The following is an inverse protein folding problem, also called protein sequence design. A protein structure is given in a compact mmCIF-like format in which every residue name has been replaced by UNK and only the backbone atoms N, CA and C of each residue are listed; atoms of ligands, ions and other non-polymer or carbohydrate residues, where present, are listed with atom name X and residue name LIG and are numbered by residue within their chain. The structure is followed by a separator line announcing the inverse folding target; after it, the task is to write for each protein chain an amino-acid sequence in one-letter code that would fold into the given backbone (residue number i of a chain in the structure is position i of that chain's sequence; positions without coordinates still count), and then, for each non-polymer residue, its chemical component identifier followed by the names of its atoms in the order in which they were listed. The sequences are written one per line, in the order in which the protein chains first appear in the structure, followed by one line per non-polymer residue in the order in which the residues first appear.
data_IF_460568420812
#
_entry.id   IF_460568420812
#
_cell.length_a   1.000
_cell.length_b   1.000
_cell.length_c   1.000
_cell.angle_alpha   90.00
_cell.angle_beta   90.00
_cell.angle_gamma   90.00
#
_symmetry.space_group_name_H-M   'P 1'
#
loop_
_entity.id
_entity.type
_entity.pdbx_description
1 polymer ?
#
# COMPACT_ATOMS: atom_id res chain seq x y z
N UNK A 1 4.56 20.69 -14.20
CA UNK A 1 4.39 21.84 -13.23
C UNK A 1 4.83 23.26 -13.28
N UNK A 2 4.36 24.02 -14.71
CA UNK A 2 4.87 25.40 -14.90
C UNK A 2 3.92 25.48 -16.12
N UNK A 3 3.00 26.22 -15.88
CA UNK A 3 2.31 27.08 -16.52
C UNK A 3 2.36 27.25 -18.00
N UNK A 4 1.62 28.38 -18.98
CA UNK A 4 1.94 29.02 -19.53
C UNK A 4 2.59 30.34 -19.56
N UNK A 5 2.61 30.83 -18.47
CA UNK A 5 3.04 31.54 -18.06
C UNK A 5 4.50 32.19 -17.60
N UNK A 6 5.04 30.48 -17.45
CA UNK A 6 6.35 30.03 -16.54
C UNK A 6 6.23 30.22 -15.12
N UNK A 7 5.05 29.78 -14.26
CA UNK A 7 4.89 30.02 -13.08
C UNK A 7 4.69 28.40 -12.01
N UNK A 8 5.30 28.15 -11.26
CA UNK A 8 4.60 26.93 -10.63
C UNK A 8 3.76 26.89 -9.91
N UNK A 9 3.04 25.69 -10.39
CA UNK A 9 0.94 25.69 -10.24
C UNK A 9 0.89 24.64 -9.05
N UNK A 10 1.53 24.10 -8.80
CA UNK A 10 1.52 23.23 -7.14
C UNK A 10 2.81 23.54 -6.32
N UNK A 11 2.54 23.78 -5.37
CA UNK A 11 3.73 23.61 -4.34
C UNK A 11 4.08 22.14 -3.69
N UNK A 12 2.96 21.72 -3.22
CA UNK A 12 2.68 20.03 -2.27
C UNK A 12 2.04 19.38 -3.25
N UNK A 13 2.43 18.14 -3.08
CA UNK A 13 1.03 17.41 -3.79
C UNK A 13 1.46 15.90 -2.80
N UNK A 14 -0.03 15.43 -2.01
CA UNK A 14 0.09 14.31 -1.21
C UNK A 14 -0.60 13.26 -2.44
N UNK A 15 -0.01 12.21 -2.62
CA UNK A 15 -1.18 11.55 -3.58
C UNK A 15 -1.06 10.27 -3.00
N UNK A 16 -2.22 10.18 -2.47
CA UNK A 16 -2.84 8.95 -1.77
C UNK A 16 -3.11 7.87 -2.79
N UNK A 17 -2.83 6.62 -2.54
CA UNK A 17 -3.14 5.25 -3.34
C UNK A 17 -2.48 5.26 -5.04
N UNK A 18 -0.96 5.64 -4.96
CA UNK A 18 -0.39 6.14 -6.15
C UNK A 18 -0.65 5.40 -6.91
N UNK A 19 -0.07 3.99 -6.59
CA UNK A 19 0.34 2.69 -7.24
C UNK A 19 1.04 3.12 -8.17
N UNK A 20 1.40 2.13 -9.54
CA UNK A 20 1.97 2.29 -10.57
C UNK A 20 1.40 2.89 -11.66
N UNK A 21 -0.08 3.23 -11.31
CA UNK A 21 -1.35 3.75 -12.21
C UNK A 21 -1.27 5.03 -11.95
N UNK A 22 -1.24 5.84 -13.26
CA UNK A 22 -1.81 7.45 -13.55
C UNK A 22 -3.15 7.25 -13.82
N UNK A 23 -4.04 8.74 -13.96
CA UNK A 23 -5.31 9.52 -14.52
C UNK A 23 -4.73 9.69 -16.02
N UNK A 24 -5.76 8.60 -16.20
CA UNK A 24 -5.84 9.19 -17.85
C UNK A 24 -7.14 10.45 -18.49
N UNK A 25 -5.42 11.35 -18.71
CA UNK A 25 -6.69 12.77 -18.82
C UNK A 25 -5.79 13.21 -20.24
N UNK A 26 -4.78 12.72 -20.74
CA UNK A 26 -4.30 13.48 -22.03
C UNK A 26 -4.34 11.98 -23.39
N UNK A 27 -5.56 11.65 -23.37
CA UNK A 27 -5.90 10.54 -24.77
C UNK A 27 -6.87 10.80 -25.04
N UNK A 28 -7.45 10.34 -26.15
CA UNK A 28 -8.68 10.47 -26.86
C UNK A 28 -9.36 9.09 -26.15
N UNK A 29 -10.82 9.73 -25.64
CA UNK A 29 -12.15 8.74 -24.89
C UNK A 29 -11.05 8.47 -23.70
N UNK A 30 -9.98 9.50 -22.53
CA UNK A 30 -10.03 9.04 -21.73
C UNK A 30 -11.17 9.37 -20.54
N UNK A 31 -11.24 8.41 -19.65
CA UNK A 31 -11.67 8.04 -18.56
C UNK A 31 -11.24 8.33 -17.13
N UNK A 32 -10.77 9.25 -16.77
CA UNK A 32 -10.06 9.75 -15.59
C UNK A 32 -9.77 9.13 -14.50
N UNK A 33 -11.62 8.54 -14.23
CA UNK A 33 -11.85 7.10 -13.05
C UNK A 33 -11.66 5.83 -12.92
N UNK A 34 -10.86 5.94 -14.24
CA UNK A 34 -10.78 3.97 -14.95
C UNK A 34 -9.63 3.61 -14.37
N UNK A 35 -9.21 2.68 -13.66
CA UNK A 35 -8.25 1.67 -13.14
C UNK A 35 -8.21 0.56 -13.77
N UNK A 36 -6.97 -0.13 -13.70
CA UNK A 36 -6.39 -1.25 -13.89
C UNK A 36 -6.61 -2.12 -13.07
N UNK A 37 -7.32 -3.48 -13.12
CA UNK A 37 -6.95 -4.82 -12.10
C UNK A 37 -7.02 -5.81 -12.79
N UNK A 38 -6.85 -7.02 -12.10
CA UNK A 38 -6.80 -8.20 -12.51
C UNK A 38 -8.22 -8.98 -13.30
N UNK A 39 -9.57 -8.07 -12.89
CA UNK A 39 -10.63 -8.78 -13.73
C UNK A 39 -11.68 -7.87 -14.29
N UNK A 40 -10.74 -5.79 -14.26
CA UNK A 40 -11.20 -5.01 -15.00
C UNK A 40 -10.61 -4.00 -15.81
N UNK A 41 -11.26 -3.39 -16.71
CA UNK A 41 -10.31 -2.48 -17.45
C UNK A 41 -8.84 -2.85 -18.16
N UNK A 42 -9.19 -4.28 -18.42
CA UNK A 42 -7.70 -4.52 -19.03
C UNK A 42 -6.86 -3.89 -20.31
N UNK A 43 -5.71 -4.07 -19.89
CA UNK A 43 -4.86 -3.15 -20.86
C UNK A 43 -5.85 -1.73 -21.80
N UNK A 44 -6.75 -0.88 -20.50
CA UNK A 44 -6.56 0.29 -20.91
C UNK A 44 -5.19 1.16 -20.15
N UNK A 45 -5.62 2.54 -20.76
CA UNK A 45 -3.77 3.43 -20.44
C UNK A 45 -3.74 3.93 -19.01
N UNK A 46 -3.39 3.41 -18.06
CA UNK A 46 -3.29 3.45 -16.82
C UNK A 46 -2.61 3.11 -16.31
N UNK A 47 -1.82 2.17 -16.36
CA UNK A 47 -0.56 1.41 -15.98
C UNK A 47 0.74 1.43 -17.08
N UNK A 48 0.94 2.91 -16.92
CA UNK A 48 1.87 2.90 -18.24
C UNK A 48 3.75 4.16 -17.74
N UNK A 49 4.56 2.91 -18.15
CA UNK A 49 5.90 3.32 -18.29
C UNK A 49 5.72 4.98 -18.58
N UNK A 50 6.67 5.94 -17.37
CA UNK A 50 7.36 5.83 -16.37
C UNK A 50 6.72 5.62 -14.90
N UNK A 51 7.26 4.62 -14.03
CA UNK A 51 6.77 4.76 -12.93
C UNK A 51 7.24 5.60 -12.02
N UNK A 52 8.51 6.00 -11.77
CA UNK A 52 9.31 7.01 -10.88
C UNK A 52 9.42 7.78 -11.50
N UNK A 53 9.61 9.07 -10.28
CA UNK A 53 10.13 10.48 -10.69
C UNK A 53 11.74 10.81 -11.36
N UNK A 54 12.40 9.58 -11.41
CA UNK A 54 13.44 9.88 -11.72
C UNK A 54 13.57 9.06 -13.37
N UNK A 55 14.23 9.63 -14.55
CA UNK A 55 14.32 8.94 -15.65
C UNK A 55 15.08 7.56 -15.49
N UNK A 56 14.21 6.87 -15.79
CA UNK A 56 14.93 5.26 -16.83
C UNK A 56 14.84 4.69 -17.70
N UNK A 57 15.12 3.84 -17.93
CA UNK A 57 15.54 3.24 -19.97
C UNK A 57 14.84 1.68 -19.72
N UNK A 58 12.99 1.70 -20.43
CA UNK A 58 13.27 0.32 -20.63
C UNK A 58 14.04 -0.14 -22.13
N UNK A 59 14.33 -1.25 -21.03
CA UNK A 59 15.63 -2.15 -22.28
C UNK A 59 14.96 -2.66 -23.18
N UNK A 60 13.63 -2.83 -23.43
CA UNK A 60 12.64 -3.64 -24.60
C UNK A 60 12.35 -3.21 -24.97
N UNK A 61 11.79 -1.64 -25.31
CA UNK A 61 11.50 -0.19 -25.97
C UNK A 61 12.44 0.60 -26.16
N UNK A 62 13.22 0.70 -25.36
CA UNK A 62 14.26 1.69 -25.85
C UNK A 62 14.04 3.33 -25.19
N UNK A 63 12.82 3.43 -24.66
CA UNK A 63 12.19 4.56 -23.86
C UNK A 63 13.15 4.75 -22.53
N UNK A 64 13.56 5.92 -23.05
CA UNK A 64 13.82 6.66 -21.75
C UNK A 64 13.20 7.65 -20.88
N UNK A 65 12.08 7.84 -20.15
CA UNK A 65 11.39 8.59 -19.74
C UNK A 65 11.61 9.08 -17.62
N UNK A 66 11.12 9.85 -17.30
CA UNK A 66 10.76 9.98 -15.79
C UNK A 66 9.75 11.14 -15.09
N UNK A 67 8.62 10.92 -14.53
CA UNK A 67 6.95 11.49 -14.32
C UNK A 67 7.82 13.05 -13.99
N UNK A 68 9.21 13.24 -13.48
CA UNK A 68 9.88 14.67 -13.85
C UNK A 68 10.80 14.79 -14.83
N UNK A 69 10.93 14.23 -15.67
CA UNK A 69 11.40 14.07 -16.62
C UNK A 69 11.61 15.66 -17.26
N UNK A 70 10.62 16.07 -17.62
CA UNK A 70 9.77 17.47 -18.13
C UNK A 70 10.46 18.53 -17.31
N UNK A 71 10.91 17.94 -15.83
CA UNK A 71 10.94 19.53 -15.19
C UNK A 71 12.42 19.40 -14.67
N UNK A 72 13.31 18.92 -15.85
CA UNK A 72 14.80 19.07 -15.32
C UNK A 72 15.23 20.12 -16.03
N UNK A 73 14.52 21.31 -16.20
CA UNK A 73 15.50 22.17 -16.82
C UNK A 73 14.70 23.69 -15.70
N UNK A 74 13.69 22.90 -14.89
CA UNK A 74 12.87 23.59 -14.23
C UNK A 74 13.08 22.99 -13.02
N UNK A 75 14.02 22.52 -11.97
CA UNK A 75 13.98 21.93 -10.84
C UNK A 75 13.48 22.80 -9.49
N UNK A 76 13.33 24.22 -9.46
CA UNK A 76 12.59 24.67 -8.77
C UNK A 76 11.05 24.93 -8.83
N UNK A 77 10.70 24.41 -10.00
CA UNK A 77 9.18 24.17 -10.17
C UNK A 77 8.57 22.46 -9.70
N UNK A 78 9.62 21.84 -9.35
CA UNK A 78 9.66 20.59 -8.69
C UNK A 78 8.73 20.82 -7.40
N UNK A 79 7.17 20.29 -7.31
CA UNK A 79 6.68 20.19 -6.13
C UNK A 79 7.12 19.35 -4.88
N UNK A 80 6.92 19.62 -3.86
CA UNK A 80 7.07 18.64 -2.68
C UNK A 80 5.73 17.44 -2.95
N UNK A 81 6.90 16.30 -2.70
CA UNK A 81 5.42 14.88 -2.93
C UNK A 81 5.74 14.29 -1.98
N UNK A 82 4.64 13.58 -1.74
CA UNK A 82 4.37 12.81 -0.41
C UNK A 82 3.21 11.69 -1.44
N UNK A 83 4.42 10.25 -2.10
CA UNK A 83 3.20 9.11 -2.64
C UNK A 83 3.05 8.43 -1.33
N UNK A 84 2.00 7.92 -0.65
CA UNK A 84 1.55 7.22 0.17
C UNK A 84 0.35 5.95 -0.52
N UNK A 85 1.44 4.95 -0.42
CA UNK A 85 0.46 3.31 -0.43
C UNK A 85 0.21 2.92 0.87
N UNK A 86 -1.42 2.24 0.89
CA UNK A 86 -1.30 1.09 1.39
C UNK A 86 -1.10 -0.41 0.67
N UNK A 87 -1.04 -1.48 1.83
CA UNK A 87 -0.83 -2.88 1.03
C UNK A 87 -1.45 -3.20 0.03
N UNK A 88 -2.75 -2.45 -0.47
CA UNK A 88 -3.44 -3.34 -1.44
C UNK A 88 -2.95 -2.66 -2.53
N UNK A 89 -2.23 -1.33 -2.47
CA UNK A 89 -1.18 -0.78 -3.66
C UNK A 89 -0.45 -1.56 -4.23
N UNK A 90 0.32 -2.41 -3.35
CA UNK A 90 1.64 -3.28 -3.78
C UNK A 90 0.58 -4.60 -4.67
N UNK A 91 -0.33 -5.52 -4.00
CA UNK A 91 -0.91 -6.12 -4.50
C UNK A 91 -1.94 -5.84 -6.04
N UNK A 92 -2.91 -4.74 -5.81
CA UNK A 92 -4.29 -4.49 -6.90
C UNK A 92 -3.14 -3.76 -8.01
N UNK A 93 -2.03 -2.75 -7.53
CA UNK A 93 -1.81 -1.39 -8.47
C UNK A 93 -0.23 -1.11 -8.96
N UNK A 94 0.21 -2.40 -8.37
CA UNK A 94 2.01 -2.60 -8.75
C UNK A 94 2.91 -1.34 -8.13
N UNK A 95 2.24 -1.03 -6.40
CA UNK A 95 3.09 -0.16 -6.29
C UNK A 95 4.77 0.44 -6.09
N UNK A 96 5.31 -1.01 -6.58
CA UNK A 96 6.41 -1.44 -6.32
C UNK A 96 7.45 -0.71 -7.27
N UNK A 97 6.93 -0.40 -8.27
CA UNK A 97 7.40 0.37 -9.60
C UNK A 97 7.88 1.29 -9.60
N UNK A 98 6.93 2.42 -8.05
CA UNK A 98 7.33 3.50 -8.20
C UNK A 98 8.84 3.60 -7.37
N UNK A 99 9.26 2.72 -7.14
CA UNK A 99 10.66 2.89 -6.03
C UNK A 99 11.64 1.55 -6.38
N UNK A 100 11.20 0.95 -7.59
CA UNK A 100 12.33 -0.33 -8.13
C UNK A 100 12.43 0.08 -10.01
N UNK A 101 13.91 -0.51 -9.99
CA UNK A 101 14.18 -0.28 -11.63
C UNK A 101 13.14 -0.95 -12.11
N UNK A 102 12.77 -1.17 -13.46
CA UNK A 102 11.68 -1.40 -14.55
C UNK A 102 12.17 -3.13 -14.36
N UNK A 103 13.10 -3.65 -14.15
CA UNK A 103 13.24 -5.01 -14.14
C UNK A 103 13.45 -5.49 -12.47
N UNK A 104 12.76 -4.60 -11.65
CA UNK A 104 12.49 -5.31 -10.41
C UNK A 104 13.67 -5.39 -9.51
N UNK A 105 14.62 -5.47 -9.97
CA UNK A 105 16.13 -5.78 -9.18
C UNK A 105 16.72 -4.32 -8.29
N UNK A 106 16.38 -3.23 -8.58
CA UNK A 106 16.96 -2.28 -7.64
C UNK A 106 16.49 -1.27 -6.99
N UNK A 107 16.54 -0.95 -5.52
CA UNK A 107 15.84 0.31 -5.17
C UNK A 107 16.02 1.44 -6.08
N UNK A 108 15.20 2.07 -6.47
CA UNK A 108 14.85 3.46 -6.96
C UNK A 108 14.85 4.72 -5.74
N UNK A 109 15.63 5.31 -5.38
CA UNK A 109 16.01 6.34 -3.88
C UNK A 109 14.92 7.32 -4.98
N UNK A 110 13.61 7.93 -3.87
CA UNK A 110 13.26 9.26 -4.08
C UNK A 110 13.65 10.07 -4.52
N UNK A 111 13.49 11.94 -5.07
CA UNK A 111 13.85 12.68 -5.18
C UNK A 111 14.34 13.37 -4.04
N UNK A 112 15.16 14.35 -3.69
CA UNK A 112 15.00 15.37 -2.74
C UNK A 112 13.71 15.70 -1.81
N UNK A 113 13.18 16.26 -3.08
CA UNK A 113 11.36 16.96 -3.37
C UNK A 113 10.52 16.09 -3.01
N UNK A 114 10.59 14.64 -2.53
CA UNK A 114 9.56 13.78 -2.33
C UNK A 114 9.85 12.66 -1.46
N UNK A 115 8.45 12.18 -0.61
CA UNK A 115 8.67 11.17 0.13
C UNK A 115 7.80 10.26 -0.25
N UNK A 116 7.92 8.60 0.47
CA UNK A 116 7.15 7.54 0.28
C UNK A 116 6.66 7.17 1.60
N UNK A 117 5.75 6.43 2.04
CA UNK A 117 5.12 6.14 2.93
C UNK A 117 4.11 5.16 2.48
N UNK A 118 4.89 3.91 3.00
CA UNK A 118 3.50 3.07 2.85
C UNK A 118 2.90 2.42 4.10
N UNK A 119 1.80 2.56 4.24
CA UNK A 119 1.00 1.98 5.31
C UNK A 119 0.65 1.12 5.93
N UNK A 120 1.26 0.63 6.55
CA UNK A 120 1.32 -1.25 6.34
C UNK A 120 0.33 -1.88 6.72
N UNK A 121 -0.09 -3.29 6.07
CA UNK A 121 -1.62 -3.90 6.41
C UNK A 121 -2.64 -3.56 5.87
N UNK A 122 -2.53 -2.09 5.57
CA UNK A 122 -3.78 -0.99 4.67
C UNK A 122 -4.19 -1.62 4.35
N UNK A 123 -5.70 -2.12 4.05
CA UNK A 123 -6.23 -2.39 2.42
C UNK A 123 -6.92 -1.20 1.72
N UNK A 124 -7.08 -1.39 0.49
CA UNK A 124 -7.16 0.22 -0.24
C UNK A 124 -7.75 1.17 0.04
N UNK A 125 -9.15 1.18 1.16
CA UNK A 125 -10.16 1.69 1.73
C UNK A 125 -10.19 1.12 3.37
N UNK A 126 -10.83 1.77 4.36
CA UNK A 126 -10.44 1.35 5.63
C UNK A 126 -12.13 0.47 5.81
N UNK A 127 -11.82 -0.59 6.50
CA UNK A 127 -13.20 -1.52 6.85
C UNK A 127 -13.84 -1.27 8.01
N UNK A 128 -15.26 -1.40 8.05
CA UNK A 128 -15.85 -1.09 9.24
C UNK A 128 -15.21 -2.29 10.34
N UNK A 129 -15.55 -1.58 11.56
CA UNK A 129 -15.27 -2.24 12.72
C UNK A 129 -16.66 -1.64 13.93
N UNK A 130 -16.99 -3.16 14.65
CA UNK A 130 -16.68 -4.58 14.61
C UNK A 130 -16.76 -5.23 13.16
N UNK A 131 -15.73 -5.84 12.76
CA UNK A 131 -15.84 -6.70 11.27
C UNK A 131 -17.45 -7.06 11.49
N UNK A 132 -17.91 -7.30 10.13
CA UNK A 132 -19.60 -7.96 10.09
C UNK A 132 -19.43 -9.64 10.12
N UNK A 133 -20.57 -9.96 11.00
CA UNK A 133 -20.32 -11.68 10.85
C UNK A 133 -20.55 -12.40 9.78
N UNK A 134 -21.72 -11.70 8.99
CA UNK A 134 -22.18 -12.72 7.72
C UNK A 134 -21.17 -12.22 6.48
N UNK A 135 -19.65 -12.34 6.66
CA UNK A 135 -18.62 -12.10 5.80
C UNK A 135 -17.44 -12.76 6.26
N UNK A 136 -17.85 -13.35 7.46
CA UNK A 136 -16.40 -14.37 8.09
C UNK A 136 -16.31 -15.63 7.20
N UNK A 137 -15.74 -16.09 6.65
CA UNK A 137 -14.84 -17.65 6.01
C UNK A 137 -14.31 -17.84 7.50
N UNK A 138 -14.23 -18.97 8.30
CA UNK A 138 -13.73 -19.67 9.16
C UNK A 138 -13.42 -18.57 10.24
N UNK A 139 -11.72 -18.50 10.58
CA UNK A 139 -11.26 -17.21 11.45
C UNK A 139 -11.78 -16.04 10.46
N UNK A 140 -11.37 -15.62 9.37
CA UNK A 140 -11.35 -15.11 8.67
C UNK A 140 -12.25 -13.70 8.27
N UNK A 141 -11.87 -12.43 8.13
CA UNK A 141 -13.25 -11.72 7.87
C UNK A 141 -13.00 -10.96 6.45
N UNK A 142 -13.73 -10.88 5.65
CA UNK A 142 -13.53 -10.51 4.34
C UNK A 142 -13.34 -9.01 4.78
N UNK A 143 -12.85 -7.90 4.38
CA UNK A 143 -12.35 -6.56 4.43
C UNK A 143 -11.69 -6.65 6.26
N UNK A 144 -11.38 -5.35 6.50
CA UNK A 144 -9.81 -5.11 6.79
C UNK A 144 -10.01 -3.51 7.49
N UNK A 145 -10.16 -3.95 8.84
CA UNK A 145 -10.52 -2.65 9.57
C UNK A 145 -9.73 -1.52 10.17
N UNK A 146 -8.05 -2.17 9.43
CA UNK A 146 -6.94 -1.07 10.42
C UNK A 146 -6.79 0.45 9.65
N UNK A 147 -6.70 1.12 10.49
CA UNK A 147 -7.21 2.61 10.47
C UNK A 147 -5.70 3.32 10.15
N UNK A 148 -5.64 3.53 8.62
CA UNK A 148 -4.25 4.39 8.63
C UNK A 148 -4.89 5.85 8.53
N UNK A 149 -6.07 6.38 8.74
CA UNK A 149 -6.43 7.69 8.63
C UNK A 149 -5.59 8.68 9.72
N UNK A 150 -5.34 8.29 11.02
CA UNK A 150 -4.79 9.40 11.71
C UNK A 150 -3.47 9.84 11.38
N UNK A 151 -2.45 8.46 10.79
CA UNK A 151 -0.97 8.49 10.10
C UNK A 151 -1.31 9.55 8.36
N UNK A 152 -2.80 9.49 7.46
CA UNK A 152 -2.50 9.76 6.75
C UNK A 152 -2.53 12.15 7.11
N UNK A 153 -3.77 12.00 7.83
CA UNK A 153 -4.10 13.36 8.61
C UNK A 153 -2.42 14.10 9.28
N UNK A 154 -2.06 13.35 9.94
CA UNK A 154 -0.26 13.41 10.10
C UNK A 154 0.83 13.84 8.97
N UNK A 155 0.51 13.03 7.89
CA UNK A 155 1.15 13.37 6.53
C UNK A 155 1.15 14.55 5.89
N UNK A 156 -0.54 14.89 5.64
CA UNK A 156 -1.18 15.77 5.59
C UNK A 156 -0.75 17.25 6.19
N UNK A 157 -0.37 16.84 7.35
CA UNK A 157 0.08 18.16 7.93
C UNK A 157 1.35 18.72 8.00
N UNK A 158 2.06 17.69 8.04
CA UNK A 158 3.77 17.30 7.57
C UNK A 158 3.66 18.06 6.16
N UNK A 159 3.24 18.03 5.20
CA UNK A 159 3.33 18.47 3.80
C UNK A 159 3.05 19.75 3.65
N UNK A 160 2.24 20.20 4.72
CA UNK A 160 1.97 21.74 4.40
C UNK A 160 2.97 22.45 5.66
N UNK A 161 3.13 22.00 6.95
CA UNK A 161 4.65 22.45 6.92
C UNK A 161 6.10 22.28 6.44
N UNK A 162 6.08 21.29 5.86
CA UNK A 162 7.05 21.23 4.53
C UNK A 162 6.68 22.18 3.62
N UNK A 163 6.22 22.59 2.61
CA UNK A 163 5.24 23.97 1.75
C UNK A 163 5.48 25.10 2.26
N UNK A 164 4.91 25.24 3.75
CA UNK A 164 4.78 26.72 3.65
C UNK A 164 6.45 27.21 4.68
N UNK A 165 6.66 26.56 5.34
CA UNK A 165 7.27 26.63 6.96
C UNK A 165 9.20 26.22 6.00
N UNK A 166 9.28 25.24 5.12
CA UNK A 166 10.62 24.53 4.74
C UNK A 166 10.65 23.09 6.21
N UNK A 167 9.97 23.07 6.53
CA UNK A 167 9.78 22.37 7.75
C UNK A 167 10.35 20.39 7.42
N UNK A 168 11.39 19.97 7.52
CA UNK A 168 11.60 19.18 6.74
C UNK A 168 11.11 17.54 7.08
N UNK A 169 10.01 16.90 6.83
CA UNK A 169 8.92 15.73 7.03
C UNK A 169 9.74 15.12 7.55
N UNK A 170 9.27 13.94 7.78
CA UNK A 170 9.66 12.21 8.83
C UNK A 170 10.65 11.57 7.16
N UNK A 171 12.08 10.75 7.17
CA UNK A 171 11.81 10.28 6.02
C UNK A 171 11.41 9.45 5.59
N UNK A 172 11.32 9.20 4.30
CA UNK A 172 10.29 7.53 3.49
C UNK A 172 10.54 6.45 4.30
N UNK A 173 9.78 6.10 4.46
CA UNK A 173 9.17 4.58 5.55
C UNK A 173 8.50 3.32 4.26
N UNK A 174 9.05 2.49 3.31
CA UNK A 174 8.37 2.11 2.83
C UNK A 174 9.43 0.47 2.46
N UNK A 175 8.98 -0.55 2.00
CA UNK A 175 9.54 -2.04 1.78
C UNK A 175 10.67 -1.70 0.91
N UNK A 176 11.75 -2.04 0.68
CA UNK A 176 13.18 -2.11 -0.30
C UNK A 176 13.86 -3.82 -0.16
N UNK A 177 14.44 -3.42 -1.61
CA UNK A 177 14.96 -5.09 -1.72
C UNK A 177 16.26 -5.02 -1.03
N UNK A 178 16.87 -3.66 -0.79
CA UNK A 178 18.42 -3.82 -0.35
C UNK A 178 17.65 -3.94 1.59
N UNK A 179 17.08 -3.93 2.20
CA UNK A 179 16.05 -4.05 3.28
C UNK A 179 15.74 -5.87 3.32
N UNK A 180 15.55 -6.43 2.30
CA UNK A 180 15.23 -7.72 2.38
C UNK A 180 13.49 -7.73 2.59
N UNK A 181 13.53 -6.29 2.66
CA UNK A 181 11.21 -6.29 2.87
C UNK A 181 10.68 -6.10 1.70
N UNK A 182 11.14 -5.76 0.53
CA UNK A 182 10.40 -5.75 -0.67
C UNK A 182 10.54 -7.39 -1.36
N UNK A 183 9.66 -8.04 -1.66
CA UNK A 183 10.02 -9.35 -2.37
C UNK A 183 8.78 -10.21 -3.49
N UNK A 184 8.98 -10.95 -4.01
CA UNK A 184 8.66 -11.45 -4.69
C UNK A 184 7.32 -12.12 -4.09
N UNK A 185 6.19 -12.26 -4.86
CA UNK A 185 5.19 -13.49 -4.27
C UNK A 185 5.28 -14.76 -3.90
N UNK A 186 6.43 -15.24 -4.76
CA UNK A 186 7.34 -16.68 -4.18
C UNK A 186 7.71 -16.65 -2.95
N UNK A 187 8.32 -15.48 -2.99
CA UNK A 187 9.12 -15.04 -1.91
C UNK A 187 8.75 -14.66 -0.35
N UNK A 188 7.35 -14.02 -0.52
CA UNK A 188 6.86 -13.98 0.92
C UNK A 188 6.88 -15.13 1.76
N UNK A 189 7.21 -15.04 2.65
CA UNK A 189 7.31 -15.71 3.93
C UNK A 189 6.22 -15.85 4.89
N UNK A 190 5.14 -16.32 3.87
CA UNK A 190 3.68 -15.42 4.95
C UNK A 190 3.38 -16.75 6.30
N UNK A 191 2.92 -16.88 7.26
CA UNK A 191 2.98 -18.15 8.23
C UNK A 191 1.88 -18.41 7.78
N UNK A 192 1.61 -19.70 8.50
CA UNK A 192 1.00 -20.77 8.75
C UNK A 192 -0.47 -20.00 9.91
N UNK A 193 -1.70 -19.50 9.08
CA UNK A 193 -2.67 -19.04 9.23
C UNK A 193 -3.56 -19.81 9.65
N UNK A 194 -4.33 -20.33 10.43
CA UNK A 194 -5.96 -20.97 9.99
C UNK A 194 -6.50 -20.24 9.11
N UNK A 195 -7.43 -21.02 8.47
CA UNK A 195 -8.33 -20.20 7.22
C UNK A 195 -8.06 -19.40 6.37
N UNK A 196 -6.67 -19.03 6.61
CA UNK A 196 -6.25 -18.14 5.23
C UNK A 196 -5.39 -18.47 5.10
N UNK A 197 -5.07 -18.34 3.03
CA UNK A 197 -4.22 -18.87 2.37
C UNK A 197 -3.51 -18.32 1.64
N UNK A 198 -2.20 -17.63 1.38
CA UNK A 198 -1.79 -16.43 0.73
C UNK A 198 -1.98 -16.66 -0.79
N UNK A 199 -2.01 -15.33 -1.20
CA UNK A 199 -2.17 -15.45 -2.27
C UNK A 199 -1.05 -15.83 -3.74
N UNK A 200 -1.61 -16.68 -4.93
CA UNK A 200 -0.02 -17.05 -5.87
C UNK A 200 -0.22 -16.35 -7.11
N UNK A 201 -1.40 -15.10 -6.69
CA UNK A 201 -1.48 -14.31 -7.98
C UNK A 201 -1.20 -12.49 -7.44
N UNK A 202 -1.35 -11.92 -8.34
CA UNK A 202 -1.05 -10.19 -7.97
C UNK A 202 -1.18 -9.46 -9.39
N UNK A 203 -1.53 -8.14 -8.93
CA UNK A 203 -1.97 -7.36 -10.47
C UNK A 203 -0.74 -7.09 -10.95
N UNK A 204 -0.34 -7.13 -12.39
CA UNK A 204 0.91 -6.56 -12.83
C UNK A 204 0.50 -5.71 -13.79
N UNK A 205 1.28 -4.19 -14.27
CA UNK A 205 1.19 -3.75 -15.22
C UNK A 205 2.15 -4.69 -16.74
N UNK A 206 1.89 -3.73 -17.83
CA UNK A 206 2.06 -4.19 -18.74
C UNK A 206 3.05 -3.31 -19.47
N UNK A 207 3.86 -3.56 -20.48
CA UNK A 207 3.82 -3.11 -21.91
C UNK A 207 3.11 -2.82 -22.85
N UNK A 208 2.05 -2.09 -23.08
CA UNK A 208 1.20 -1.84 -24.08
C UNK A 208 1.39 -1.12 -25.21
N UNK A 209 1.32 -1.82 -26.41
CA UNK A 209 1.10 -0.69 -27.89
C UNK A 209 0.32 -0.69 -28.04
N UNK A 210 -1.14 0.52 -27.85
CA UNK A 210 -1.35 0.93 -28.69
C UNK A 210 -1.75 1.61 -29.90
N UNK A 211 -0.70 1.39 -30.60
CA UNK A 211 -0.36 2.15 -31.83
C UNK A 211 0.42 3.27 -31.82
N UNK A 212 0.83 3.39 -33.43
CA UNK A 212 2.08 4.58 -33.48
C UNK A 212 2.04 6.16 -33.17
N UNK A 213 0.21 6.29 -32.91
CA UNK A 213 -0.60 7.62 -32.60
C UNK A 213 -0.54 7.57 -31.30
N UNK A 214 -0.06 7.02 -30.37
CA UNK A 214 -0.25 6.78 -28.93
C UNK A 214 0.56 8.37 -28.47
N UNK A 215 1.60 9.00 -28.75
CA UNK A 215 2.30 9.55 -28.85
C UNK A 215 1.57 11.11 -28.72
N UNK A 216 0.44 10.93 -29.57
CA UNK A 216 -0.56 12.19 -29.80
C UNK A 216 -2.15 11.71 -28.89
N UNK A 217 -1.64 11.15 -27.83
CA UNK A 217 -2.80 10.39 -27.26
C UNK A 217 -4.08 9.87 -28.21
N UNK A 218 -3.87 9.02 -29.43
CA UNK A 218 -4.96 8.26 -30.01
C UNK A 218 -4.58 6.77 -30.25
N UNK A 219 -5.40 6.19 -29.78
CA UNK A 219 -5.31 4.43 -29.92
C UNK A 219 -5.88 4.29 -31.08
N UNK A 220 -4.84 3.50 -31.70
CA UNK A 220 -4.76 3.21 -33.58
C UNK A 220 -5.00 1.90 -33.30
N UNK A 221 -4.74 1.07 -32.23
CA UNK A 221 -4.75 -0.13 -32.28
C UNK A 221 -5.70 -0.64 -30.87
N UNK A 222 -6.83 -1.47 -31.53
CA UNK A 222 -7.04 -2.10 -30.20
C UNK A 222 -7.64 -3.19 -30.92
N UNK A 223 -8.01 -4.48 -30.00
CA UNK A 223 -7.26 -4.85 -29.01
C UNK A 223 -5.57 -4.64 -28.95
N UNK A 224 -4.63 -3.69 -27.84
CA UNK A 224 -3.64 -3.27 -27.97
C UNK A 224 -2.60 -4.32 -27.99
N UNK A 225 -1.49 -4.65 -28.53
CA UNK A 225 -0.56 -4.90 -28.15
C UNK A 225 0.22 -5.30 -26.76
N UNK A 226 0.10 -6.43 -26.35
CA UNK A 226 0.44 -6.89 -25.14
C UNK A 226 1.66 -7.62 -24.50
N UNK A 227 2.95 -6.97 -24.41
CA UNK A 227 4.38 -7.25 -24.54
C UNK A 227 4.77 -7.64 -22.68
N UNK A 228 5.61 -7.44 -22.21
CA UNK A 228 6.06 -8.23 -20.97
C UNK A 228 5.43 -7.65 -19.90
N UNK A 229 5.10 -8.24 -18.98
CA UNK A 229 4.54 -7.92 -17.52
C UNK A 229 6.24 -7.31 -16.80
N UNK A 230 5.62 -5.79 -16.09
CA UNK A 230 6.81 -5.57 -15.31
C UNK A 230 6.48 -6.53 -14.17
N UNK A 231 7.71 -6.55 -13.30
CA UNK A 231 7.79 -7.08 -11.52
C UNK A 231 7.05 -6.38 -10.92
N UNK A 232 5.73 -7.40 -9.97
CA UNK A 232 4.83 -6.81 -8.72
C UNK A 232 5.72 -7.37 -7.68
N UNK A 233 6.26 -6.75 -6.72
CA UNK A 233 6.74 -7.22 -5.36
C UNK A 233 5.73 -6.85 -4.76
N UNK A 234 6.23 -7.00 -3.25
CA UNK A 234 5.21 -6.84 -2.21
C UNK A 234 5.98 -7.04 -0.83
N UNK A 235 4.99 -6.16 -0.13
CA UNK A 235 5.97 -5.96 1.52
C UNK A 235 6.25 -7.63 2.12
N UNK A 236 7.63 -7.83 2.88
CA UNK A 236 7.42 -8.98 3.30
C UNK A 236 6.69 -9.36 5.14
N UNK A 237 6.37 -10.14 5.47
CA UNK A 237 5.72 -10.18 6.32
C UNK A 237 6.33 -10.48 8.43
N UNK A 238 5.87 -10.06 9.38
CA UNK A 238 6.87 -10.94 10.34
C UNK A 238 5.58 -12.59 10.45
N UNK A 239 6.02 -12.78 12.23
CA UNK A 239 5.53 -13.90 12.32
C UNK A 239 3.82 -13.97 12.37
N UNK A 240 3.27 -12.90 12.52
CA UNK A 240 1.58 -12.84 12.70
C UNK A 240 1.09 -12.87 11.73
N UNK A 241 2.21 -12.63 10.46
CA UNK A 241 2.06 -12.17 8.85
C UNK A 241 1.29 -10.81 8.56
N UNK A 242 2.00 -10.10 9.34
CA UNK A 242 1.63 -8.50 8.83
C UNK A 242 3.26 -7.87 8.53
N UNK A 243 2.57 -6.77 7.90
CA UNK A 243 3.67 -6.29 6.99
C UNK A 243 4.89 -5.60 7.99
N UNK A 244 5.88 -6.04 7.38
CA UNK A 244 7.29 -6.10 8.48
C UNK A 244 7.87 -4.39 8.45
N UNK A 245 7.63 -3.67 6.88
CA UNK A 245 8.09 -2.42 6.53
C UNK A 245 7.13 -1.29 6.43
N UNK A 246 7.05 -0.35 6.24
CA UNK A 246 6.27 0.86 6.08
C UNK A 246 5.83 1.45 7.41
N UNK A 247 5.10 2.60 7.52
CA UNK A 247 4.90 2.97 8.53
C UNK A 247 3.48 2.24 9.02
N UNK A 248 3.87 1.25 10.33
CA UNK A 248 3.13 0.46 11.07
C UNK A 248 1.96 0.88 12.10
N UNK A 249 1.18 1.11 11.97
CA UNK A 249 -0.36 1.73 12.99
C UNK A 249 0.22 0.94 14.33
N UNK A 250 -0.53 1.78 15.34
CA UNK A 250 -0.61 1.27 16.33
C UNK A 250 -1.31 -1.01 16.51
N UNK A 251 -1.83 -1.08 15.45
CA UNK A 251 -2.39 -2.51 15.02
C UNK A 251 -1.35 -3.42 14.91
N UNK A 252 -0.36 -3.00 14.26
CA UNK A 252 0.74 -3.43 13.75
C UNK A 252 2.32 -3.65 14.83
N UNK A 253 1.82 -2.46 15.74
CA UNK A 253 3.26 -2.12 16.71
C UNK A 253 2.60 -3.26 17.67
N UNK A 254 1.42 -3.15 17.98
CA UNK A 254 0.46 -3.91 19.16
C UNK A 254 -0.59 -5.01 18.75
N UNK A 255 -0.23 -5.71 18.07
CA UNK A 255 -1.42 -6.65 17.25
C UNK A 255 -1.77 -7.48 18.01
N UNK A 256 -3.49 -7.56 17.93
CA UNK A 256 -4.31 -8.26 18.33
C UNK A 256 -4.77 -8.92 17.13
N UNK A 257 -4.38 -9.14 15.90
CA UNK A 257 -4.66 -9.76 14.59
C UNK A 257 -3.67 -9.64 13.61
N UNK A 258 -3.88 -10.50 12.75
CA UNK A 258 -3.01 -10.27 11.28
C UNK A 258 -4.19 -9.29 10.64
N UNK A 259 -3.59 -8.75 9.84
CA UNK A 259 -3.97 -6.98 9.00
C UNK A 259 -3.39 -7.78 7.56
N UNK A 260 -4.20 -7.86 6.56
CA UNK A 260 -3.46 -8.63 5.57
C UNK A 260 -4.02 -7.41 4.56
N UNK A 261 -3.58 -6.97 3.61
CA UNK A 261 -3.90 -5.87 2.33
C UNK A 261 -4.55 -6.35 1.15
N UNK A 262 -4.71 -7.80 1.11
CA UNK A 262 -5.19 -8.56 0.06
C UNK A 262 -6.53 -9.74 0.67
N UNK A 263 -7.38 -9.99 -0.18
CA UNK A 263 -8.41 -10.90 0.13
C UNK A 263 -8.50 -11.93 -1.09
N UNK A 264 -8.48 -13.13 -1.03
CA UNK A 264 -8.73 -14.24 -1.77
C UNK A 264 -10.28 -13.92 -2.01
N UNK A 265 -11.14 -14.33 -3.29
CA UNK A 265 -12.24 -14.42 -3.86
C UNK A 265 -13.10 -15.86 -2.66
N UNK A 266 -12.15 -16.98 -2.59
CA UNK A 266 -12.25 -18.38 -1.69
C UNK A 266 -13.46 -19.07 -2.62
N UNK A 267 -14.17 -19.83 -1.71
CA UNK A 267 -15.22 -20.96 -2.13
C UNK A 267 -14.64 -22.41 -3.19
N UNK A 268 -15.33 -22.67 -3.86
CA UNK A 268 -15.20 -24.12 -4.68
C UNK A 268 -14.64 -23.71 -6.29
N UNK A 269 -15.11 -22.09 -6.76
CA UNK A 269 -14.91 -21.97 -8.23
C UNK A 269 -13.36 -22.01 -8.64
N UNK A 270 -13.23 -22.10 -10.05
CA UNK A 270 -11.72 -22.12 -10.54
C UNK A 270 -10.99 -20.84 -10.07
N UNK A 271 -11.83 -19.56 -9.86
CA UNK A 271 -11.34 -18.61 -9.54
C UNK A 271 -11.18 -18.20 -8.10
N UNK A 272 -11.04 -19.19 -7.17
CA UNK A 272 -11.27 -18.95 -5.60
C UNK A 272 -9.44 -18.38 -4.96
N UNK A 273 -8.78 -19.14 -5.98
CA UNK A 273 -7.56 -18.49 -5.81
C UNK A 273 -7.10 -16.90 -6.03
N UNK A 274 -8.24 -16.41 -6.79
CA UNK A 274 -7.80 -14.98 -7.31
C UNK A 274 -8.36 -13.80 -6.36
N UNK A 275 -7.51 -12.43 -6.39
CA UNK A 275 -7.57 -11.60 -5.35
C UNK A 275 -8.71 -10.86 -5.93
N UNK A 276 -9.21 -10.13 -4.77
CA UNK A 276 -11.04 -9.67 -5.05
C UNK A 276 -10.34 -7.94 -4.56
N UNK A 277 -10.47 -6.79 -5.61
CA UNK A 277 -10.18 -5.78 -5.90
C UNK A 277 -10.36 -5.28 -4.32
N UNK A 278 -9.90 -4.27 -4.14
CA UNK A 278 -9.60 -3.13 -2.96
C UNK A 278 -9.49 -3.88 -1.65
N UNK A 279 -10.28 -4.70 -1.28
CA UNK A 279 -10.64 -5.46 -0.20
C UNK A 279 -9.35 -6.56 0.22
N UNK A 280 -8.69 -6.07 1.94
CA UNK A 280 -7.98 -6.90 2.70
C UNK A 280 -8.80 -8.24 3.62
N UNK A 281 -8.06 -9.08 4.25
CA UNK A 281 -8.55 -9.86 4.93
C UNK A 281 -8.11 -9.56 6.69
N UNK A 282 -9.36 -9.74 7.45
CA UNK A 282 -8.66 -9.61 8.71
C UNK A 282 -8.85 -10.70 9.58
N UNK A 283 -7.90 -11.27 10.49
CA UNK A 283 -8.06 -12.32 11.33
C UNK A 283 -7.55 -11.99 12.53
N UNK A 284 -8.43 -11.91 13.87
CA UNK A 284 -7.89 -12.16 15.00
C UNK A 284 -6.79 -13.51 15.29
N UNK A 285 -5.84 -13.02 16.29
CA UNK A 285 -5.22 -14.23 17.12
C UNK A 285 -5.88 -14.88 17.85
N UNK A 286 -5.67 -15.93 18.38
CA UNK A 286 -5.92 -16.79 19.10
C UNK A 286 -5.91 -16.32 20.64
N UNK A 287 -7.05 -16.50 21.12
CA UNK A 287 -6.84 -15.88 22.68
C UNK A 287 -6.22 -16.67 23.71
N UNK A 288 -6.55 -17.58 23.44
CA UNK A 288 -5.56 -18.74 24.54
C UNK A 288 -4.62 -19.52 23.55
N UNK A 289 -3.67 -20.14 24.70
CA UNK A 289 -3.18 -20.97 24.06
C UNK A 289 -3.62 -22.73 23.32
N UNK A 290 -4.44 -22.94 24.57
CA UNK A 290 -5.59 -23.65 24.37
C UNK A 290 -6.42 -23.56 22.53
N UNK A 291 -6.61 -22.35 22.22
CA UNK A 291 -7.28 -21.71 20.48
C UNK A 291 -6.37 -22.03 19.99
N UNK A 292 -5.08 -21.69 20.36
CA UNK A 292 -3.46 -21.61 19.07
C UNK A 292 -3.71 -23.19 18.98
N UNK A 293 -3.71 -23.99 19.92
CA UNK A 293 -3.33 -25.62 19.65
C UNK A 293 -4.22 -26.07 18.75
N UNK A 294 -5.68 -25.79 18.99
CA UNK A 294 -6.71 -26.47 18.59
C UNK A 294 -6.57 -26.10 17.10
N UNK A 295 -6.76 -24.80 16.88
CA UNK A 295 -6.13 -24.36 15.72
C UNK A 295 -5.22 -24.25 14.63
N UNK A 296 -4.00 -24.80 15.06
CA UNK A 296 -2.71 -25.32 14.32
C UNK A 296 -2.14 -23.65 14.28
N UNK A 297 -2.79 -23.09 15.05
CA UNK A 297 -2.14 -21.52 14.73
C UNK A 297 -0.83 -21.31 15.05
N UNK A 298 0.28 -20.71 14.23
CA UNK A 298 1.85 -20.71 14.27
C UNK A 298 1.72 -19.65 15.27
N UNK A 299 0.62 -18.06 14.89
CA UNK A 299 0.95 -17.09 16.22
C UNK A 299 0.72 -16.83 17.19
N UNK A 300 1.18 -16.27 18.01
CA UNK A 300 0.98 -16.39 19.67
C UNK A 300 -0.18 -15.71 20.02
N UNK A 301 -0.85 -16.52 21.20
CA UNK A 301 -2.02 -16.06 21.69
C UNK A 301 -1.98 -15.00 22.01
N UNK A 302 -3.06 -14.25 22.63
CA UNK A 302 -3.32 -12.65 23.04
C UNK A 302 -2.79 -13.27 24.65
N UNK A 303 -3.30 -13.99 25.62
CA UNK A 303 -2.46 -14.34 27.02
C UNK A 303 -1.56 -14.33 26.81
N UNK A 304 -0.47 -15.41 25.46
CA UNK A 304 0.91 -15.51 26.02
C UNK A 304 1.24 -13.87 25.35
N UNK A 305 1.13 -12.95 25.03
CA UNK A 305 1.44 -11.69 24.25
C UNK A 305 1.17 -10.41 25.35
N UNK A 306 0.04 -10.73 25.71
CA UNK A 306 0.13 -9.91 26.81
C UNK A 306 -1.09 -10.42 28.42
N UNK A 307 -0.23 -9.85 29.47
CA UNK A 307 -0.84 -10.48 30.88
C UNK A 307 -2.31 -10.24 30.89
N UNK A 308 -2.39 -9.01 30.45
CA UNK A 308 -4.09 -8.04 30.95
C UNK A 308 -3.73 -7.32 30.26
N UNK A 309 -5.58 -6.53 29.70
CA UNK A 309 -5.87 -5.50 29.23
C UNK A 309 -4.98 -4.09 29.46
N UNK A 310 -4.20 -4.13 30.28
CA UNK A 310 -3.68 -2.94 31.10
C UNK A 310 -2.42 -2.85 30.49
N UNK A 311 -1.55 -4.16 30.61
CA UNK A 311 -0.63 -4.18 29.59
C UNK A 311 -0.75 -4.31 28.14
N UNK A 312 -1.51 -4.72 27.97
CA UNK A 312 -1.96 -4.35 26.17
C UNK A 312 -2.09 -3.02 25.64
N UNK A 313 -3.22 -2.29 26.66
CA UNK A 313 -3.17 -0.43 26.37
C UNK A 313 -1.66 0.11 26.50
N UNK A 314 -1.04 -0.06 27.76
CA UNK A 314 0.42 0.54 27.95
C UNK A 314 1.33 -0.16 26.96
N UNK A 315 1.29 -1.21 26.30
CA UNK A 315 2.14 -1.53 24.69
C UNK A 315 1.88 -0.41 23.48
N UNK A 316 0.24 -0.58 23.49
CA UNK A 316 -0.19 0.68 22.52
C UNK A 316 -0.12 1.92 22.76
N UNK A 317 0.12 2.84 24.02
CA UNK A 317 0.40 3.71 24.09
C UNK A 317 1.81 4.22 23.81
N UNK A 318 2.61 3.45 24.27
CA UNK A 318 3.90 3.31 24.13
C UNK A 318 4.31 3.58 21.91
N UNK A 319 2.93 2.61 21.55
CA UNK A 319 3.17 2.79 20.23
C UNK A 319 2.48 4.15 19.78
N UNK A 320 1.75 4.56 19.94
CA UNK A 320 1.46 5.81 19.69
C UNK A 320 2.02 6.80 20.14
N UNK A 321 3.02 7.00 21.18
CA UNK A 321 4.29 8.21 21.67
C UNK A 321 5.19 7.76 20.48
N UNK A 322 5.75 6.82 20.11
CA UNK A 322 6.60 6.31 18.94
C UNK A 322 6.17 6.60 17.94
N UNK A 323 5.04 6.72 16.85
CA UNK A 323 4.85 7.39 16.39
C UNK A 323 4.23 8.75 16.09
N UNK A 324 3.85 9.42 17.38
CA UNK A 324 3.88 10.78 17.54
C UNK A 324 4.77 11.55 17.67
N UNK A 325 6.42 11.21 18.10
CA UNK A 325 7.93 11.52 18.00
C UNK A 325 8.25 11.56 16.87
N UNK A 326 8.18 10.49 16.40
CA UNK A 326 8.02 10.15 14.51
C UNK A 326 7.75 11.13 13.99
N UNK A 327 6.45 12.02 14.16
CA UNK A 327 5.78 12.52 13.29
C UNK A 327 4.87 11.94 12.26
N UNK A 328 4.61 10.65 12.64
CA UNK A 328 3.86 9.59 11.45
C UNK A 328 2.32 9.73 12.63
N UNK A 329 2.03 10.60 13.66
CA UNK A 329 0.81 10.36 14.23
C UNK A 329 0.48 11.70 15.15
N UNK A 330 -0.31 12.42 15.08
CA UNK A 330 -0.68 14.05 15.48
C UNK A 330 -1.02 13.50 17.01
N UNK A 331 -0.31 14.34 17.81
CA UNK A 331 -0.05 14.07 19.35
C UNK A 331 -1.71 13.93 19.47
N UNK A 332 -2.47 14.98 19.42
CA UNK A 332 -4.09 14.74 19.46
C UNK A 332 -4.59 13.48 18.82
N UNK A 333 -4.39 12.68 17.88
CA UNK A 333 -4.70 11.51 17.80
C UNK A 333 -4.46 10.49 18.83
N UNK A 334 -3.58 11.02 19.56
CA UNK A 334 -3.25 9.36 20.78
C UNK A 334 -4.58 9.39 21.54
N UNK A 335 -5.51 9.62 21.90
CA UNK A 335 -6.00 9.00 22.75
C UNK A 335 -7.09 8.65 22.13
N UNK A 336 -7.78 9.17 20.50
CA UNK A 336 -8.17 8.46 19.38
C UNK A 336 -7.77 6.99 19.45
N UNK A 337 -6.59 6.82 19.00
CA UNK A 337 -5.30 5.49 18.79
C UNK A 337 -5.87 4.46 20.01
N UNK A 338 -5.64 4.69 21.39
CA UNK A 338 -6.18 4.20 22.46
C UNK A 338 -7.40 3.57 22.25
N UNK A 339 -8.76 4.96 22.49
CA UNK A 339 -9.68 3.97 22.39
C UNK A 339 -10.09 2.82 21.54
N UNK A 340 -9.66 3.66 19.97
CA UNK A 340 -9.84 2.56 19.26
C UNK A 340 -8.91 1.19 19.36
N UNK A 341 -8.00 0.93 20.05
CA UNK A 341 -7.77 -0.34 20.34
C UNK A 341 -8.44 -1.12 21.66
N UNK A 342 -8.93 0.03 22.45
CA UNK A 342 -9.36 -0.73 23.72
C UNK A 342 -10.79 -1.47 22.90
N UNK A 343 -10.86 -1.12 21.97
CA UNK A 343 -12.26 -1.86 21.39
C UNK A 343 -12.15 -2.80 20.97
N UNK A 344 -11.14 -2.83 19.91
CA UNK A 344 -10.88 -4.09 19.33
C UNK A 344 -10.10 -5.04 20.81
N UNK A 345 -9.63 -4.84 21.64
CA UNK A 345 -9.54 -5.45 22.80
C UNK A 345 -10.77 -6.28 23.35
N UNK A 346 -11.53 -5.51 23.64
CA UNK A 346 -12.79 -5.85 24.22
C UNK A 346 -13.70 -6.33 23.03
N UNK A 347 -14.12 -6.36 21.72
CA UNK A 347 -14.51 -7.26 21.15
C UNK A 347 -14.10 -8.51 20.34
N UNK A 348 -12.49 -8.80 21.00
CA UNK A 348 -11.72 -10.07 20.93
C UNK A 348 -11.96 -10.74 21.63
N UNK A 349 -11.75 -10.49 22.96
CA UNK A 349 -12.07 -11.28 24.19
C UNK A 349 -13.32 -11.30 24.84
N UNK A 350 -13.81 -11.12 24.09
CA UNK A 350 -15.54 -10.89 24.65
C UNK A 350 -16.98 -12.45 23.47
N UNK A 351 -15.50 -12.89 23.02
CA UNK A 351 -16.21 -14.01 21.82
C UNK A 351 -16.04 -15.71 22.02
#
# INVERSE_FOLDING_TARGET
NTDEAGRKVFDGLLVHTAGAGRGSFNHRFAQPSRDAHRFSAFFYPTDLFPFTTRTQTDPETGIADGLLARSAEHPEHRPKIFFTNTGYEYWGRAASLIHTSLDGRVDVTPLPNERIYHLAGGQHFIGGFPPSRSERAGRAYRSNPLDFLPTLRALLARLVDWVTEDRTPPASVYPTLTAGALVSIDALKFPPIADLRPPTVIHQAHRVDYGPRWAAGIITREPPGVGAPFPALVSQVDADGNEMAGVRGTELLAPLATYTPWQLRGGHGTDAGELVDFLGTYVPLPRTEGERQRWGDSRLSIERRYADKRAYLATVARAAESLAAGGLLLREDVPRALERAEQHWDWIMSR
#
